data_IF_345900689478
#
_entry.id   IF_345900689478
#
_cell.length_a   1.000
_cell.length_b   1.000
_cell.length_c   1.000
_cell.angle_alpha   90.00
_cell.angle_beta   90.00
_cell.angle_gamma   90.00
#
_symmetry.space_group_name_H-M   'P 1'
#
loop_
_entity.id
_entity.type
_entity.pdbx_description
1 polymer ?
#
# COMPACT_ATOMS: atom_id res chain seq x y z
N UNK A 1 -3.63 -10.53 -11.54
CA UNK A 1 -4.74 -9.69 -10.70
C UNK A 1 -5.35 -9.78 -9.46
N UNK A 2 -5.40 -8.78 -8.60
CA UNK A 2 -5.76 -8.93 -7.26
C UNK A 2 -6.59 -9.58 -6.99
N UNK A 3 -7.51 -9.62 -7.65
CA UNK A 3 -9.00 -10.25 -7.29
C UNK A 3 -8.56 -11.44 -7.36
N UNK A 4 -8.11 -11.93 -8.46
CA UNK A 4 -7.70 -13.96 -8.01
C UNK A 4 -6.92 -14.19 -7.51
N UNK A 5 -6.20 -13.34 -6.90
CA UNK A 5 -5.03 -13.46 -5.60
C UNK A 5 -6.16 -13.45 -4.72
N UNK A 6 -7.01 -12.89 -4.12
CA UNK A 6 -7.89 -12.96 -2.93
C UNK A 6 -8.83 -13.69 -2.80
N UNK A 7 -9.20 -14.42 -4.42
CA UNK A 7 -9.96 -15.58 -4.51
C UNK A 7 -9.06 -17.03 -4.24
N UNK A 8 -7.39 -17.03 -4.74
CA UNK A 8 -7.16 -17.67 -3.60
C UNK A 8 -6.86 -18.32 -2.40
N UNK A 9 -6.99 -17.38 -1.97
CA UNK A 9 -6.59 -16.95 -0.11
C UNK A 9 -8.11 -16.91 0.61
N UNK A 10 -8.12 -17.73 1.33
CA UNK A 10 -9.40 -17.80 2.21
C UNK A 10 -9.51 -16.85 3.29
N UNK A 11 -10.58 -16.26 3.52
CA UNK A 11 -10.90 -15.38 4.75
C UNK A 11 -10.11 -13.86 4.91
N UNK A 12 -10.18 -13.35 3.64
CA UNK A 12 -9.57 -11.75 3.05
C UNK A 12 -10.47 -11.04 2.64
N UNK A 13 -11.36 -10.23 3.50
CA UNK A 13 -11.62 -9.10 2.95
C UNK A 13 -11.06 -7.81 2.16
N UNK A 14 -11.39 -7.94 0.69
CA UNK A 14 -10.90 -6.63 -0.20
C UNK A 14 -11.56 -5.68 -0.14
N UNK A 15 -11.58 -4.30 -0.04
CA UNK A 15 -11.71 -3.08 -0.15
C UNK A 15 -10.82 -2.18 -1.27
N UNK A 16 -11.38 -1.58 -2.22
CA UNK A 16 -10.67 -0.91 -3.63
C UNK A 16 -11.23 0.25 -3.35
N UNK A 17 -10.45 1.27 -3.20
CA UNK A 17 -10.95 2.56 -3.29
C UNK A 17 -9.92 3.22 -4.70
N UNK A 18 -10.46 3.76 -5.19
CA UNK A 18 -9.86 4.90 -6.16
C UNK A 18 -11.39 4.87 -7.06
N UNK A 19 -11.31 6.03 -8.21
CA UNK A 19 -12.10 5.91 -8.93
C UNK A 19 -11.47 6.84 -10.35
N UNK A 20 -11.04 5.62 -11.04
CA UNK A 20 -10.94 6.27 -12.52
C UNK A 20 -11.68 5.70 -13.68
N UNK A 21 -11.01 5.76 -14.84
CA UNK A 21 -11.80 5.57 -16.05
C UNK A 21 -12.02 3.81 -15.97
N UNK A 22 -11.64 2.78 -15.94
CA UNK A 22 -11.64 1.57 -15.90
C UNK A 22 -12.03 0.86 -14.44
N UNK A 23 -12.61 2.01 -13.91
CA UNK A 23 -13.62 1.51 -12.70
C UNK A 23 -14.86 0.74 -12.68
N UNK A 24 -15.72 0.80 -13.90
CA UNK A 24 -16.78 0.29 -14.20
C UNK A 24 -16.25 -1.31 -14.57
N UNK A 25 -15.57 -1.77 -15.68
CA UNK A 25 -14.54 -2.99 -15.72
C UNK A 25 -13.66 -3.63 -14.56
N UNK A 26 -13.54 -3.25 -13.39
CA UNK A 26 -13.58 -3.43 -12.51
C UNK A 26 -14.10 -4.01 -11.79
N UNK A 27 -15.24 -3.39 -11.51
CA UNK A 27 -16.14 -3.80 -10.53
C UNK A 27 -17.10 -4.96 -11.20
N UNK A 28 -17.10 -5.09 -12.77
CA UNK A 28 -17.61 -5.83 -13.68
C UNK A 28 -17.01 -7.23 -13.19
N UNK A 29 -15.17 -7.33 -13.31
CA UNK A 29 -14.22 -8.17 -12.95
C UNK A 29 -14.52 -8.91 -11.44
N UNK A 30 -14.62 -7.85 -10.71
CA UNK A 30 -14.36 -8.40 -9.14
C UNK A 30 -15.98 -9.00 -8.98
N UNK A 31 -17.12 -8.91 -9.53
CA UNK A 31 -18.77 -9.59 -9.49
C UNK A 31 -18.09 -10.99 -10.41
N UNK A 32 -17.61 -10.80 -10.78
CA UNK A 32 -16.61 -12.19 -11.61
C UNK A 32 -16.34 -13.38 -10.63
N UNK A 33 -15.11 -12.46 -10.58
CA UNK A 33 -14.12 -13.26 -9.76
C UNK A 33 -14.24 -13.29 -8.03
N UNK A 34 -14.45 -12.42 -7.26
CA UNK A 34 -14.56 -11.75 -6.19
C UNK A 34 -15.46 -10.98 -5.97
N UNK A 35 -16.91 -11.78 -5.51
CA UNK A 35 -18.16 -10.97 -5.82
C UNK A 35 -18.00 -10.01 -3.97
N UNK A 36 -17.23 -10.51 -2.71
CA UNK A 36 -17.31 -9.89 -1.63
C UNK A 36 -16.35 -8.56 -1.48
N UNK A 37 -15.51 -8.52 -3.12
CA UNK A 37 -14.91 -7.26 -3.11
C UNK A 37 -15.73 -6.19 -3.11
N UNK A 38 -15.34 -5.23 -2.12
CA UNK A 38 -16.14 -4.06 -1.85
C UNK A 38 -15.58 -2.90 -2.63
N UNK A 39 -16.05 -1.76 -3.67
CA UNK A 39 -15.79 -0.78 -4.31
C UNK A 39 -16.41 0.53 -3.61
N UNK A 40 -15.50 0.90 -3.17
CA UNK A 40 -16.03 2.41 -2.61
C UNK A 40 -16.03 3.83 -2.60
N UNK A 41 -15.57 3.93 -4.57
CA UNK A 41 -15.00 4.88 -5.14
C UNK A 41 -13.62 5.74 -4.43
N UNK A 42 -13.59 6.90 -5.19
CA UNK A 42 -12.68 7.87 -4.59
C UNK A 42 -12.74 8.31 -3.16
N UNK A 43 -11.27 8.80 -2.48
CA UNK A 43 -11.55 8.55 -0.65
C UNK A 43 -10.40 9.56 -0.84
N UNK A 44 -10.51 10.63 0.07
CA UNK A 44 -9.22 11.58 -0.03
C UNK A 44 -9.45 12.12 1.64
N UNK A 45 -7.70 12.32 2.00
CA UNK A 45 -7.76 12.62 3.48
C UNK A 45 -8.28 11.77 4.41
N UNK A 46 -9.13 12.79 5.38
CA UNK A 46 -9.87 12.05 6.58
C UNK A 46 -10.79 11.17 6.08
N UNK A 47 -11.25 10.83 4.99
CA UNK A 47 -12.08 9.81 4.04
C UNK A 47 -11.84 8.52 4.33
N UNK A 48 -10.28 8.53 4.26
CA UNK A 48 -9.53 7.28 4.39
C UNK A 48 -9.67 6.78 5.55
N UNK A 49 -9.58 7.75 6.54
CA UNK A 49 -8.96 6.98 8.33
C UNK A 49 -10.25 5.40 8.20
N UNK A 50 -11.14 5.49 8.39
CA UNK A 50 -11.87 4.24 8.52
C UNK A 50 -11.64 2.64 8.28
N UNK A 51 -11.11 3.27 6.86
CA UNK A 51 -10.85 2.16 6.21
C UNK A 51 -9.18 1.45 6.01
N UNK A 52 -8.42 2.85 6.48
CA UNK A 52 -6.98 2.24 6.61
C UNK A 52 -6.84 1.90 8.10
N UNK A 53 -7.99 2.08 8.98
CA UNK A 53 -7.96 1.99 10.56
C UNK A 53 -8.32 0.59 10.43
N UNK A 54 -9.11 -0.23 9.89
CA UNK A 54 -9.44 -1.50 9.70
C UNK A 54 -8.48 -2.42 9.02
N UNK A 55 -7.73 -1.86 8.49
CA UNK A 55 -6.85 -2.71 7.42
C UNK A 55 -5.93 -3.42 7.99
N UNK A 56 -5.58 -4.51 7.36
CA UNK A 56 -4.17 -5.30 7.85
C UNK A 56 -2.98 -4.90 7.27
N UNK A 57 -3.05 -4.85 6.02
CA UNK A 57 -2.50 -4.49 4.96
C UNK A 57 -3.14 -3.69 3.78
N UNK A 58 -2.02 -3.26 2.98
CA UNK A 58 -2.52 -2.42 1.73
C UNK A 58 -1.70 -2.91 0.69
N UNK A 59 -2.55 -3.25 -0.44
CA UNK A 59 -1.52 -3.71 -1.45
C UNK A 59 -1.83 -3.05 -2.65
N UNK A 60 -0.83 -2.68 -3.34
CA UNK A 60 -1.04 -1.44 -4.71
C UNK A 60 0.16 -2.28 -5.99
N UNK A 61 -0.79 -3.58 -6.74
CA UNK A 61 -0.04 -3.52 -7.76
C UNK A 61 0.15 -3.35 -8.90
N UNK A 62 0.79 -1.69 -8.51
CA UNK A 62 1.29 -0.61 -9.66
C UNK A 62 1.82 0.47 -8.85
N UNK A 63 2.25 1.43 -9.59
CA UNK A 63 2.76 2.54 -8.83
C UNK A 63 2.63 3.38 -8.67
N UNK A 64 2.78 4.19 -7.56
CA UNK A 64 2.06 4.90 -6.48
C UNK A 64 2.87 5.45 -5.19
N UNK A 65 3.26 6.37 -5.11
CA UNK A 65 4.12 6.56 -4.27
C UNK A 65 3.17 7.63 -3.45
N UNK A 66 2.46 8.49 -3.81
CA UNK A 66 1.59 8.96 -2.34
C UNK A 66 0.71 8.72 -2.18
N UNK A 67 -0.10 6.78 -2.56
CA UNK A 67 -0.53 6.04 -2.03
C UNK A 67 -0.44 5.04 -0.49
N UNK A 68 1.27 5.03 -1.53
CA UNK A 68 1.94 4.52 -0.50
C UNK A 68 2.09 5.02 0.75
N UNK A 69 2.43 6.30 0.83
CA UNK A 69 3.48 6.95 1.86
C UNK A 69 1.39 7.10 2.91
N UNK A 70 0.46 7.28 2.38
CA UNK A 70 -0.94 7.62 3.06
C UNK A 70 -1.14 6.60 3.77
N UNK A 71 -1.28 4.99 3.04
CA UNK A 71 -1.43 3.93 3.67
C UNK A 71 -0.30 4.04 5.24
N UNK A 72 0.98 4.00 4.60
CA UNK A 72 2.01 4.18 5.55
C UNK A 72 1.88 4.96 6.80
N UNK A 73 1.00 6.37 6.60
CA UNK A 73 1.13 6.88 7.66
C UNK A 73 -0.26 6.50 8.66
N UNK A 74 -1.07 5.46 8.12
CA UNK A 74 -1.77 4.70 9.06
C UNK A 74 -1.58 3.60 9.77
N UNK A 75 -0.06 3.20 9.66
CA UNK A 75 0.58 2.20 10.11
C UNK A 75 0.28 0.95 9.57
N UNK A 76 0.16 0.80 8.11
CA UNK A 76 -0.28 0.04 7.55
C UNK A 76 0.98 -0.56 6.92
N UNK A 77 1.44 -2.05 6.79
CA UNK A 77 2.44 -2.78 6.20
C UNK A 77 2.04 -2.93 4.25
N UNK A 78 2.80 -2.61 3.65
CA UNK A 78 2.85 -2.63 2.12
C UNK A 78 3.08 -3.79 1.22
N UNK A 79 2.71 -3.67 0.48
CA UNK A 79 2.48 -4.65 -0.78
C UNK A 79 2.68 -4.34 -2.47
N UNK A 80 4.04 -3.55 -2.71
CA UNK A 80 3.92 -3.13 -4.07
C UNK A 80 4.45 -3.69 -5.14
N UNK A 81 4.22 -3.35 -6.49
CA UNK A 81 4.97 -3.57 -7.63
C UNK A 81 6.28 -2.73 -7.57
N UNK A 82 7.34 -3.40 -7.93
CA UNK A 82 8.58 -2.84 -8.45
C UNK A 82 8.78 -1.71 -9.67
N UNK A 83 9.04 -0.59 -9.63
CA UNK A 83 8.68 0.37 -10.29
C UNK A 83 10.12 1.02 -10.33
N UNK A 84 10.20 2.50 -10.84
CA UNK A 84 10.78 3.82 -11.12
C UNK A 84 12.05 3.33 -10.24
N UNK A 85 12.03 3.67 -8.95
CA UNK A 85 12.39 3.46 -8.13
C UNK A 85 12.45 4.30 -6.68
N UNK A 86 11.28 4.85 -7.06
CA UNK A 86 10.24 6.07 -5.97
C UNK A 86 9.35 5.20 -4.75
N UNK A 87 9.53 3.91 -4.84
CA UNK A 87 9.25 3.13 -4.44
C UNK A 87 10.41 2.46 -3.35
N UNK A 88 11.65 2.32 -3.60
CA UNK A 88 12.91 1.56 -2.83
C UNK A 88 12.91 2.71 -1.65
N UNK A 89 13.13 3.91 -1.52
CA UNK A 89 13.20 4.45 -0.28
C UNK A 89 11.99 4.49 1.12
N UNK A 90 10.44 4.35 0.46
CA UNK A 90 9.21 3.71 1.47
C UNK A 90 9.58 2.60 1.46
N UNK A 91 9.40 1.31 0.70
CA UNK A 91 8.83 -0.26 0.91
C UNK A 91 10.31 -0.76 1.12
N UNK A 92 10.61 -0.92 2.61
CA UNK A 92 12.04 -1.63 3.04
C UNK A 92 10.87 -3.44 3.20
N UNK A 93 11.91 -4.08 4.25
CA UNK A 93 11.89 -5.42 4.11
C UNK A 93 11.18 -5.51 5.89
N UNK A 94 11.33 -4.16 6.88
CA UNK A 94 11.09 -3.97 7.66
C UNK A 94 9.40 -3.93 7.73
N UNK A 95 8.84 -3.50 6.94
CA UNK A 95 7.77 -2.48 6.40
C UNK A 95 6.90 -3.24 5.61
N UNK A 96 7.59 -3.57 4.79
CA UNK A 96 6.64 -3.82 3.15
C UNK A 96 7.48 -4.99 2.69
N UNK A 97 6.82 -5.47 1.33
CA UNK A 97 7.65 -5.90 -0.07
C UNK A 97 7.28 -5.47 -1.01
N UNK A 98 8.29 -5.45 -1.60
CA UNK A 98 8.25 -5.13 -3.56
C UNK A 98 8.09 -6.51 -4.05
N UNK A 99 7.37 -6.79 -5.15
CA UNK A 99 7.23 -8.17 -5.98
C UNK A 99 7.50 -7.48 -7.62
N UNK A 100 7.78 -8.23 -8.38
CA UNK A 100 8.00 -7.92 -9.73
C UNK A 100 6.56 -7.40 -10.17
N UNK A 101 6.79 -6.63 -11.49
CA UNK A 101 5.20 -6.02 -11.81
C UNK A 101 4.68 -7.43 -12.53
N UNK A 102 3.44 -7.17 -12.67
CA UNK A 102 2.79 -8.20 -13.32
C UNK A 102 2.85 -9.61 -12.78
N UNK A 103 3.95 -10.29 -11.81
CA UNK A 103 3.81 -11.37 -11.52
C UNK A 103 2.95 -11.51 -10.42
N UNK A 104 1.90 -12.18 -10.99
CA UNK A 104 0.54 -13.26 -10.36
C UNK A 104 1.02 -13.74 -9.13
N UNK A 105 1.74 -14.75 -9.42
CA UNK A 105 2.36 -15.93 -8.70
C UNK A 105 2.82 -15.07 -7.55
N UNK A 106 3.83 -14.27 -7.66
CA UNK A 106 4.90 -13.40 -6.73
C UNK A 106 3.53 -12.91 -5.60
N UNK A 107 2.57 -12.32 -6.36
CA UNK A 107 1.68 -11.58 -5.82
C UNK A 107 1.02 -12.48 -4.68
N UNK A 108 0.37 -13.96 -4.95
CA UNK A 108 -0.27 -14.73 -4.09
C UNK A 108 0.17 -14.88 -3.24
N UNK A 109 2.01 -15.27 -3.42
CA UNK A 109 2.64 -15.76 -2.74
C UNK A 109 3.16 -14.75 -1.31
N UNK A 110 3.29 -13.39 -1.67
CA UNK A 110 3.97 -13.11 -0.81
C UNK A 110 2.50 -12.37 0.08
N UNK A 111 0.89 -12.26 -0.60
CA UNK A 111 -0.13 -12.33 0.30
C UNK A 111 -0.20 -13.18 0.96
N UNK A 112 0.14 -14.52 0.92
CA UNK A 112 -0.26 -15.62 1.60
C UNK A 112 0.44 -15.59 2.72
N UNK A 113 2.21 -15.07 2.79
CA UNK A 113 3.15 -15.11 3.86
C UNK A 113 2.40 -13.98 4.21
N UNK A 114 2.39 -12.88 4.23
CA UNK A 114 1.96 -11.62 4.75
C UNK A 114 0.89 -12.13 5.84
N UNK A 115 -0.28 -12.48 5.53
CA UNK A 115 -1.42 -12.70 6.38
C UNK A 115 -1.27 -13.77 6.94
N UNK A 116 -0.51 -14.81 6.83
CA UNK A 116 -0.14 -15.63 7.59
C UNK A 116 0.26 -15.54 9.00
N UNK A 117 0.94 -14.09 9.24
CA UNK A 117 1.30 -13.95 10.95
C UNK A 117 0.46 -12.19 11.14
N UNK A 118 -0.31 -12.34 11.29
CA UNK A 118 -1.30 -10.70 11.99
C UNK A 118 0.44 -10.11 12.78
N UNK A 119 0.92 -10.81 14.01
CA UNK A 119 2.07 -9.94 14.90
C UNK A 119 2.84 -9.65 13.79
N UNK A 120 3.41 -10.33 12.96
CA UNK A 120 4.52 -9.69 12.48
C UNK A 120 3.90 -8.05 11.23
N UNK A 121 2.55 -8.75 10.77
CA UNK A 121 1.92 -7.72 9.43
C UNK A 121 1.71 -5.74 10.63
N UNK A 122 1.71 -5.99 12.13
CA UNK A 122 1.76 -5.11 12.97
C UNK A 122 2.85 -4.25 13.45
N UNK A 123 4.02 -5.29 13.64
CA UNK A 123 4.70 -4.65 13.75
C UNK A 123 5.83 -4.12 12.42
N UNK A 124 5.44 -4.75 11.15
CA UNK A 124 5.82 -4.06 9.91
C UNK A 124 5.13 -2.69 9.96
N UNK A 125 3.76 -2.48 10.22
CA UNK A 125 3.30 -1.49 9.79
C UNK A 125 3.26 -0.22 11.04
N UNK A 126 3.66 -0.47 12.20
CA UNK A 126 4.34 0.17 13.23
C UNK A 126 5.80 1.15 12.29
N UNK A 127 6.29 0.37 12.13
CA UNK A 127 7.80 0.44 10.92
C UNK A 127 7.23 1.37 10.49
N UNK A 128 6.37 1.18 9.31
CA UNK A 128 6.34 2.24 7.92
C UNK A 128 5.69 3.48 9.04
N UNK A 129 4.63 3.49 9.97
CA UNK A 129 4.55 4.65 10.30
C UNK A 129 5.80 5.50 10.76
N UNK A 130 6.92 4.81 11.15
CA UNK A 130 8.09 5.42 12.01
C UNK A 130 8.72 5.77 10.56
N UNK A 131 8.66 5.41 9.97
CA UNK A 131 9.70 5.32 8.38
C UNK A 131 8.89 6.96 7.91
N UNK A 132 7.85 7.01 7.75
CA UNK A 132 6.31 8.41 7.21
C UNK A 132 7.14 9.33 8.44
N UNK A 133 6.96 9.57 9.88
CA UNK A 133 6.78 10.37 10.06
C UNK A 133 8.48 11.05 10.78
N UNK A 134 9.51 10.06 10.59
CA UNK A 134 10.42 10.89 11.17
C UNK A 134 11.16 10.55 9.66
N UNK A 135 11.18 9.75 8.54
CA UNK A 135 12.12 10.31 7.64
C UNK A 135 12.07 11.29 6.04
N UNK A 136 10.08 10.80 5.51
CA UNK A 136 9.95 11.45 4.73
C UNK A 136 8.69 12.48 4.73
N UNK A 137 8.78 13.30 6.25
CA UNK A 137 7.46 13.88 6.58
C UNK A 137 8.21 15.22 5.82
N UNK A 138 7.10 16.01 5.54
CA UNK A 138 7.28 17.47 4.69
C UNK A 138 8.64 18.43 5.25
N UNK A 139 8.55 17.97 6.63
CA UNK A 139 9.48 19.07 7.91
C UNK A 139 10.72 18.86 7.48
N UNK A 140 10.84 17.35 7.90
CA UNK A 140 12.21 16.88 7.55
C UNK A 140 12.93 17.23 6.23
N UNK A 141 11.98 17.00 5.45
CA UNK A 141 12.55 17.32 3.63
C UNK A 141 12.91 18.98 3.66
N UNK A 142 12.24 20.14 4.49
CA UNK A 142 11.99 21.57 5.02
C UNK A 142 13.69 21.69 5.24
N UNK A 143 13.94 20.82 6.64
CA UNK A 143 14.93 21.00 6.97
C UNK A 143 16.57 20.89 6.14
N UNK A 144 15.97 19.18 5.37
CA UNK A 144 17.20 19.21 4.88
C UNK A 144 17.86 20.08 4.08
N UNK A 145 16.57 20.70 2.99
CA UNK A 145 16.72 21.53 1.89
C UNK A 145 17.40 23.06 2.39
N UNK A 146 16.97 23.53 3.60
CA UNK A 146 17.43 24.52 4.32
C UNK A 146 18.81 24.06 4.67
N UNK A 147 19.42 23.28 5.09
CA UNK A 147 20.61 22.89 5.46
C UNK A 147 21.78 22.86 4.14
N UNK A 148 21.21 22.48 3.47
CA UNK A 148 21.68 22.10 2.01
C UNK A 148 22.37 23.37 1.44
N UNK A 149 21.22 24.37 1.27
CA UNK A 149 21.26 25.77 0.89
C UNK A 149 21.95 26.57 1.75
N UNK A 150 21.84 26.12 3.22
CA UNK A 150 23.31 26.97 4.34
C UNK A 150 24.73 26.55 3.79
N UNK A 151 24.96 25.20 3.12
CA UNK A 151 26.30 24.32 3.13
C UNK A 151 26.67 25.17 1.96
N UNK A 152 26.17 25.96 1.56
CA UNK A 152 26.50 26.28 -0.21
C UNK A 152 27.09 28.03 -0.37
N UNK A 153 27.12 28.56 1.11
CA UNK A 153 27.19 30.06 1.70
C UNK A 153 28.82 29.55 2.02
#
# INVERSE_FOLDING_TARGET
SLFRACAEIQNVRLIIIGDGPERAALESLAKEIYPSAESIGAKHGAELKPYFTEADLFVLPGTGGLAVQEAMSYGLPVIVAQGDGTQDDLVRKENGWQIPPDDFDALVATMKDALSDVARLRRMGAESYRIVKEEINIEKMVETFVTALNSLQ
#
